data_IF_310407445779
#
_entry.id   IF_310407445779
#
_cell.length_a   1.000
_cell.length_b   1.000
_cell.length_c   1.000
_cell.angle_alpha   90.00
_cell.angle_beta   90.00
_cell.angle_gamma   90.00
#
_symmetry.space_group_name_H-M   'P 1'
#
loop_
_entity.id
_entity.type
_entity.pdbx_description
1 polymer ?
#
# COMPACT_ATOMS: atom_id res chain seq x y z
N UNK A 1 -7.97 14.68 -19.31
CA UNK A 1 -7.70 13.51 -20.56
C UNK A 1 -5.89 12.92 -20.66
N UNK A 2 -6.85 11.74 -20.56
CA UNK A 2 -5.84 10.89 -20.46
C UNK A 2 -4.32 10.93 -21.44
N UNK A 3 -3.12 10.87 -20.94
CA UNK A 3 -2.06 10.96 -22.67
C UNK A 3 -1.97 9.06 -23.12
N UNK A 4 -2.04 9.61 -24.33
CA UNK A 4 -1.74 8.02 -24.82
C UNK A 4 -0.21 7.29 -24.17
N UNK A 5 0.53 8.53 -23.45
CA UNK A 5 1.47 7.54 -22.70
C UNK A 5 1.02 6.66 -21.56
N UNK A 6 0.20 7.54 -20.91
CA UNK A 6 -0.56 6.94 -19.23
C UNK A 6 -1.42 5.74 -19.82
N UNK A 7 -1.97 5.38 -21.08
CA UNK A 7 -3.06 4.55 -21.69
C UNK A 7 -1.91 3.41 -21.75
N UNK A 8 -0.59 3.39 -22.33
CA UNK A 8 0.40 2.02 -22.80
C UNK A 8 1.02 2.21 -21.69
N UNK A 9 1.52 2.95 -20.44
CA UNK A 9 1.73 2.38 -19.61
C UNK A 9 0.80 1.74 -18.76
N UNK A 10 -0.74 2.37 -18.19
CA UNK A 10 -1.34 1.45 -17.62
C UNK A 10 -1.67 -0.39 -18.41
N UNK A 11 -1.97 0.00 -19.79
CA UNK A 11 -2.78 -1.23 -20.35
C UNK A 11 -1.69 -2.03 -20.83
N UNK A 12 0.17 -2.21 -20.89
CA UNK A 12 0.83 -3.27 -20.98
C UNK A 12 1.67 -3.26 -20.07
N UNK A 13 2.52 -2.12 -19.44
CA UNK A 13 3.48 -1.87 -18.90
C UNK A 13 2.78 -2.58 -17.65
N UNK A 14 2.05 -2.44 -16.78
CA UNK A 14 2.14 -2.39 -15.35
C UNK A 14 1.15 -3.94 -15.23
N UNK A 15 0.72 -4.47 -16.43
CA UNK A 15 -0.03 -5.81 -16.26
C UNK A 15 1.37 -6.79 -16.10
N UNK A 16 2.37 -6.71 -17.23
CA UNK A 16 4.11 -7.18 -17.66
C UNK A 16 5.08 -7.26 -16.01
N UNK A 17 4.82 -5.89 -15.25
CA UNK A 17 5.41 -5.54 -14.53
C UNK A 17 4.82 -6.42 -13.07
N UNK A 18 3.42 -6.43 -12.84
CA UNK A 18 2.30 -7.00 -12.32
C UNK A 18 2.83 -9.03 -12.34
N UNK A 19 2.65 -9.11 -13.77
CA UNK A 19 2.79 -10.58 -14.08
C UNK A 19 4.12 -11.06 -13.18
N UNK A 20 5.82 -10.22 -13.28
CA UNK A 20 6.50 -10.52 -13.01
C UNK A 20 7.04 -10.27 -11.42
N UNK A 21 6.60 -9.14 -10.51
CA UNK A 21 6.95 -8.99 -9.33
C UNK A 21 5.52 -9.10 -8.49
N UNK A 22 4.60 -8.98 -9.32
CA UNK A 22 3.55 -9.02 -8.16
C UNK A 22 2.50 -10.24 -8.24
N UNK A 23 3.20 -11.40 -8.93
CA UNK A 23 2.13 -12.42 -9.38
C UNK A 23 2.76 -13.37 -8.08
N UNK A 24 3.33 -13.52 -7.08
CA UNK A 24 3.42 -14.16 -6.43
C UNK A 24 2.94 -13.56 -4.70
N UNK A 25 2.87 -12.41 -4.91
CA UNK A 25 2.28 -11.45 -3.81
C UNK A 25 0.71 -10.72 -3.85
N UNK A 26 -0.38 -11.84 -3.03
CA UNK A 26 -1.32 -11.42 -3.44
C UNK A 26 -1.85 -10.41 -2.54
N UNK A 27 -2.77 -9.70 -1.73
CA UNK A 27 -3.19 -8.74 -0.92
C UNK A 27 -4.75 -8.59 -0.67
N UNK A 28 -4.98 -9.03 0.78
CA UNK A 28 -6.36 -8.36 0.06
C UNK A 28 -6.83 -6.71 0.95
N UNK A 29 -7.28 -6.08 0.54
CA UNK A 29 -7.20 -4.77 1.15
C UNK A 29 -8.52 -4.60 1.89
N UNK A 30 -8.98 -4.46 2.90
CA UNK A 30 -9.92 -3.61 3.90
C UNK A 30 -9.75 -2.51 4.43
N UNK A 31 -11.21 -1.84 3.97
CA UNK A 31 -11.14 -0.25 4.25
C UNK A 31 -11.85 -0.46 6.03
N UNK A 32 -11.29 0.69 6.14
CA UNK A 32 -11.10 1.27 8.02
C UNK A 32 -11.77 2.47 8.22
N UNK A 33 -12.66 2.55 8.88
CA UNK A 33 -13.05 3.82 9.14
C UNK A 33 -12.35 4.62 10.93
N UNK A 34 -11.62 4.93 10.73
CA UNK A 34 -10.90 5.66 11.73
C UNK A 34 -12.32 6.46 12.89
N UNK A 35 -12.44 6.30 14.45
CA UNK A 35 -13.51 6.80 14.69
C UNK A 35 -12.90 8.23 14.58
N UNK A 36 -14.56 8.93 14.99
CA UNK A 36 -14.20 10.01 14.79
C UNK A 36 -13.61 10.93 16.84
N UNK A 37 -13.47 10.05 17.48
CA UNK A 37 -12.88 10.24 18.67
C UNK A 37 -11.66 10.20 18.62
N UNK A 38 -10.77 10.85 19.40
CA UNK A 38 -9.21 10.77 19.39
C UNK A 38 -8.66 9.50 19.79
N UNK A 39 -9.08 8.59 20.40
CA UNK A 39 -8.88 7.84 21.11
C UNK A 39 -9.69 6.52 20.46
N UNK A 40 -10.51 6.35 19.38
CA UNK A 40 -11.52 5.92 18.83
C UNK A 40 -10.64 4.72 18.31
N UNK A 41 -10.94 3.03 18.54
CA UNK A 41 -10.91 2.54 17.34
C UNK A 41 -10.39 2.25 15.84
N UNK A 42 -10.31 1.68 14.91
CA UNK A 42 -10.48 1.61 13.78
C UNK A 42 -11.55 0.85 14.11
N UNK A 43 -12.58 1.23 12.81
CA UNK A 43 -13.73 -0.09 12.76
C UNK A 43 -14.17 0.07 11.22
N UNK A 44 -14.39 -0.98 10.67
CA UNK A 44 -15.03 -1.72 8.99
C UNK A 44 -15.61 -0.29 8.46
N UNK A 45 -15.25 -0.42 7.76
CA UNK A 45 -16.05 0.76 7.09
C UNK A 45 -16.75 0.44 5.74
N UNK A 46 -18.22 0.23 6.52
CA UNK A 46 -18.90 -0.56 5.68
C UNK A 46 -19.74 -0.20 4.18
N UNK A 47 -19.40 1.29 4.01
CA UNK A 47 -19.38 1.78 2.63
C UNK A 47 -18.46 1.59 2.05
N UNK A 48 -16.83 0.83 1.74
CA UNK A 48 -16.33 0.41 1.34
C UNK A 48 -16.00 -1.06 1.03
N UNK A 49 -16.20 -1.64 -0.11
CA UNK A 49 -16.01 -3.31 -0.52
C UNK A 49 -15.14 -3.69 -0.18
N UNK A 50 -14.51 -5.00 0.91
CA UNK A 50 -13.11 -5.43 0.79
C UNK A 50 -12.74 -5.65 -0.61
N UNK A 51 -11.39 -5.30 -1.20
CA UNK A 51 -11.10 -5.97 -2.33
C UNK A 51 -9.73 -6.83 -2.19
N UNK A 52 -10.26 -8.05 -3.26
CA UNK A 52 -9.55 -9.36 -2.45
C UNK A 52 -8.15 -9.60 -3.81
N UNK A 53 -7.41 -10.77 -3.45
CA UNK A 53 -6.81 -11.16 -4.77
C UNK A 53 -5.97 -10.06 -5.26
N UNK A 54 -5.61 -8.95 -5.14
CA UNK A 54 -5.22 -7.70 -5.38
C UNK A 54 -3.44 -8.13 -5.32
N UNK A 55 -2.50 -8.00 -6.73
CA UNK A 55 -1.73 -8.12 -7.09
C UNK A 55 -0.83 -7.04 -6.73
N UNK A 56 0.09 -6.94 -5.58
CA UNK A 56 0.65 -5.85 -5.60
C UNK A 56 2.58 -6.10 -5.16
N UNK A 57 3.57 -5.43 -5.23
CA UNK A 57 4.72 -5.65 -5.20
C UNK A 57 5.02 -4.93 -3.89
N UNK A 58 5.53 -5.95 -2.79
CA UNK A 58 5.66 -6.04 -1.07
C UNK A 58 7.18 -5.78 -1.38
N UNK A 59 8.01 -4.95 -0.59
CA UNK A 59 9.19 -4.19 -0.20
C UNK A 59 9.16 -4.34 0.89
N UNK A 60 10.22 -5.12 2.16
CA UNK A 60 10.68 -5.06 3.41
C UNK A 60 11.81 -4.69 3.64
N UNK A 61 12.66 -4.17 2.51
CA UNK A 61 13.65 -3.49 2.92
C UNK A 61 13.67 -2.22 3.63
N UNK A 62 14.23 -1.90 4.86
CA UNK A 62 14.46 -0.45 5.23
C UNK A 62 14.39 0.57 4.06
N UNK A 63 13.73 1.61 4.31
CA UNK A 63 13.46 2.71 3.47
C UNK A 63 14.75 3.54 3.04
N UNK A 64 15.54 3.41 1.23
CA UNK A 64 16.85 3.32 1.31
C UNK A 64 16.94 4.55 0.78
N UNK A 65 17.88 5.26 1.70
CA UNK A 65 18.48 6.40 1.80
C UNK A 65 18.37 7.05 0.27
N UNK A 66 17.66 7.93 -0.19
CA UNK A 66 17.78 8.90 -1.77
C UNK A 66 19.17 9.14 -1.64
N UNK A 67 20.16 9.04 -2.37
CA UNK A 67 21.13 9.69 -2.68
C UNK A 67 21.24 11.06 -3.12
N UNK A 68 19.79 12.07 -2.81
CA UNK A 68 19.93 13.53 -2.33
C UNK A 68 20.26 13.65 -1.18
N UNK A 69 20.52 13.08 -0.12
CA UNK A 69 21.26 13.57 0.84
C UNK A 69 19.84 14.15 1.96
N UNK A 70 18.45 14.37 1.50
CA UNK A 70 17.49 15.45 2.18
C UNK A 70 17.12 15.18 3.36
N UNK A 71 17.71 14.81 4.18
CA UNK A 71 17.26 14.84 5.58
C UNK A 71 16.50 14.36 5.71
N UNK A 72 16.14 13.06 5.94
CA UNK A 72 15.09 12.26 6.88
C UNK A 72 15.80 11.99 8.17
N UNK A 73 16.99 12.06 8.16
CA UNK A 73 18.34 11.78 8.87
C UNK A 73 18.06 12.35 10.63
N UNK A 74 17.31 11.56 11.60
CA UNK A 74 17.61 11.84 12.81
C UNK A 74 18.25 10.60 13.07
N UNK A 75 19.44 10.55 13.41
CA UNK A 75 20.18 9.15 14.21
C UNK A 75 19.56 8.36 15.23
N UNK A 76 18.90 7.14 15.20
CA UNK A 76 17.81 6.59 15.50
C UNK A 76 16.95 5.76 15.06
N UNK A 77 16.66 5.98 13.84
CA UNK A 77 15.10 5.49 13.00
C UNK A 77 15.22 5.36 11.71
N UNK A 78 16.06 3.63 12.30
CA UNK A 78 16.35 2.29 10.83
C UNK A 78 14.85 1.81 11.62
N UNK A 79 13.96 2.37 10.68
CA UNK A 79 11.80 2.24 10.77
C UNK A 79 12.04 1.17 9.17
N UNK A 80 12.54 0.11 9.50
CA UNK A 80 12.04 -1.14 8.42
C UNK A 80 10.58 -0.88 8.56
N UNK A 81 10.11 0.14 7.21
CA UNK A 81 8.70 0.37 7.48
C UNK A 81 8.08 -0.32 6.28
N UNK A 82 7.80 -2.00 6.14
CA UNK A 82 7.67 -2.40 4.43
C UNK A 82 6.66 -1.81 3.93
N UNK A 83 6.55 -1.62 2.86
CA UNK A 83 6.02 -0.97 1.70
C UNK A 83 5.19 -1.76 0.82
N UNK A 84 4.05 -1.32 0.31
CA UNK A 84 3.51 -2.16 -0.90
C UNK A 84 3.19 -1.09 -1.90
N UNK A 85 3.34 -1.54 -3.23
CA UNK A 85 2.95 -0.49 -4.46
C UNK A 85 2.28 -1.45 -4.76
N UNK A 86 0.68 -0.73 -4.82
CA UNK A 86 -0.49 -1.22 -5.73
C UNK A 86 -0.66 -0.35 -6.32
N UNK A 87 -1.43 -0.83 -8.03
CA UNK A 87 -2.18 0.06 -8.89
C UNK A 87 -3.38 0.49 -8.68
N UNK A 88 -3.70 2.22 -8.47
CA UNK A 88 -4.51 2.50 -8.30
C UNK A 88 -5.81 2.56 -9.22
N UNK A 89 -5.71 1.44 -10.16
CA UNK A 89 -6.78 0.79 -10.90
C UNK A 89 -7.25 -0.71 -10.36
N UNK A 90 -6.56 -0.95 -9.22
CA UNK A 90 -6.56 -2.73 -8.22
C UNK A 90 -7.36 -2.33 -7.62
N UNK A 91 -7.89 -1.38 -6.84
CA UNK A 91 -8.94 -0.89 -5.65
C UNK A 91 -9.89 -0.07 -6.03
N UNK A 92 -11.14 -0.91 -6.10
CA UNK A 92 -11.92 0.25 -6.42
C UNK A 92 -12.84 1.34 -6.12
N UNK A 93 -11.96 1.56 -4.77
CA UNK A 93 -12.04 2.86 -4.08
C UNK A 93 -10.48 3.71 -3.74
N UNK A 94 -10.60 5.08 -3.35
CA UNK A 94 -9.31 5.24 -2.98
C UNK A 94 -8.82 5.11 -1.56
N UNK A 95 -7.38 4.31 -1.00
CA UNK A 95 -7.01 4.28 -0.34
C UNK A 95 -6.58 5.32 0.96
N UNK A 96 -7.14 5.08 2.11
CA UNK A 96 -6.85 5.64 3.36
C UNK A 96 -6.01 5.43 4.07
N UNK A 97 -5.10 6.41 4.79
CA UNK A 97 -4.28 5.99 5.76
C UNK A 97 -5.36 5.25 6.87
N UNK A 98 -5.47 4.13 7.32
CA UNK A 98 -5.58 3.64 8.48
C UNK A 98 -6.05 2.05 7.74
N UNK A 99 -6.25 2.45 6.75
CA UNK A 99 -6.89 1.06 5.74
C UNK A 99 -6.02 -0.42 6.27
N UNK A 100 -6.67 -1.41 6.47
CA UNK A 100 -5.30 -2.30 6.53
C UNK A 100 -5.16 -3.41 5.21
N UNK A 101 -4.41 -3.77 5.32
CA UNK A 101 -3.61 -4.29 4.18
C UNK A 101 -3.24 -6.19 4.91
N UNK A 102 -4.13 -7.02 4.06
CA UNK A 102 -3.42 -8.53 4.75
C UNK A 102 -2.88 -9.03 3.38
N UNK A 103 -1.47 -9.57 3.75
CA UNK A 103 -1.08 -10.50 2.83
C UNK A 103 -1.24 -11.55 2.63
N UNK A 104 -1.76 -12.52 1.57
CA UNK A 104 -1.98 -13.78 1.53
C UNK A 104 -1.54 -14.74 1.59
N UNK A 105 -0.29 -14.61 1.43
CA UNK A 105 0.60 -15.29 1.23
C UNK A 105 1.27 -15.82 2.82
N UNK A 106 1.70 -14.98 3.71
CA UNK A 106 2.19 -14.65 5.13
C UNK A 106 0.83 -15.24 6.09
N UNK A 107 -0.13 -14.32 5.84
CA UNK A 107 -1.09 -13.99 6.70
C UNK A 107 -0.71 -12.65 7.40
N UNK A 108 -0.18 -12.22 7.54
CA UNK A 108 0.32 -10.44 8.19
C UNK A 108 -0.85 -9.76 8.06
N UNK A 109 -0.82 -8.91 8.73
CA UNK A 109 -1.93 -7.95 8.85
C UNK A 109 -1.14 -6.68 9.05
N UNK A 110 -1.29 -5.80 8.14
CA UNK A 110 -0.31 -4.72 8.32
C UNK A 110 -1.57 -3.26 7.98
N UNK A 111 -1.19 -2.42 8.94
CA UNK A 111 -1.74 -1.16 8.48
C UNK A 111 -1.44 -0.13 7.75
N UNK A 112 -2.21 0.80 6.94
CA UNK A 112 -1.58 1.52 5.92
C UNK A 112 -1.24 3.34 7.18
N UNK A 113 -0.07 3.77 7.14
CA UNK A 113 0.51 4.42 7.50
C UNK A 113 0.64 6.09 6.77
N UNK A 114 1.03 5.71 5.50
CA UNK A 114 1.65 6.83 4.75
C UNK A 114 1.33 6.62 3.50
N UNK A 115 0.92 7.38 2.19
CA UNK A 115 0.46 6.87 1.36
C UNK A 115 1.33 7.97 0.44
N UNK A 116 2.05 7.21 -0.70
CA UNK A 116 2.86 8.21 -1.86
C UNK A 116 2.23 7.85 -3.11
N UNK A 117 1.82 8.40 -3.76
CA UNK A 117 1.67 8.30 -5.19
C UNK A 117 2.71 8.38 -6.05
N UNK A 118 3.40 7.70 -6.78
CA UNK A 118 4.68 7.57 -7.82
C UNK A 118 4.11 8.46 -8.57
N UNK A 119 3.30 9.09 -9.10
CA UNK A 119 3.39 10.55 -10.08
C UNK A 119 2.47 9.94 -11.30
N UNK A 120 2.01 8.19 -11.52
CA UNK A 120 1.75 7.94 -12.67
C UNK A 120 0.71 6.75 -12.29
N UNK A 121 0.87 5.60 -12.33
CA UNK A 121 -0.23 4.46 -12.05
C UNK A 121 -0.34 4.12 -10.83
N UNK A 122 0.61 4.06 -10.09
CA UNK A 122 0.99 3.02 -8.80
C UNK A 122 0.81 3.73 -7.63
N UNK A 123 0.56 3.75 -6.42
CA UNK A 123 0.44 4.12 -5.11
C UNK A 123 1.78 3.10 -4.74
N UNK A 124 2.39 4.03 -3.41
CA UNK A 124 3.38 3.47 -2.54
C UNK A 124 2.30 3.57 -1.09
N UNK A 125 2.65 2.66 -0.26
CA UNK A 125 1.98 2.29 0.91
C UNK A 125 3.04 2.17 1.64
N UNK A 126 3.11 2.53 3.10
CA UNK A 126 3.76 2.67 3.82
C UNK A 126 3.13 1.79 5.24
N UNK A 127 3.73 1.02 5.70
CA UNK A 127 2.83 -0.29 6.59
C UNK A 127 3.58 -0.46 7.68
N UNK A 128 2.71 -0.77 8.47
CA UNK A 128 3.06 -1.33 9.86
C UNK A 128 2.26 -1.92 10.15
N UNK A 129 2.96 -3.73 10.89
CA UNK A 129 2.37 -4.63 11.47
C UNK A 129 1.65 -4.32 12.69
N UNK A 130 0.26 -4.73 11.98
CA UNK A 130 -0.62 -5.14 13.66
C UNK A 130 -0.35 -6.65 14.53
N UNK A 131 -0.24 -6.06 15.28
CA UNK A 131 0.14 -7.57 16.23
C UNK A 131 -1.43 -7.78 16.33
N UNK A 132 -1.51 -8.94 16.18
CA UNK A 132 -2.97 -9.63 16.17
C UNK A 132 -2.97 -10.21 17.95
N UNK A 133 -3.61 -9.14 18.54
CA UNK A 133 -4.37 -9.81 20.01
C UNK A 133 -5.21 -10.47 19.88
N UNK A 134 -4.67 -12.16 20.15
CA UNK A 134 -5.30 -12.94 20.22
C UNK A 134 -5.82 -13.49 21.17
#
# INVERSE_FOLDING_TARGET
>A
MSSPFEDLLAGIVEPIVDTTFGDEERFDFRPAKMSDSVNGRPSADPGRPLATDVAAIFDSAPLDVDESGGKRDRPGFATTTPQVSVLVSAVPWEIRRGDEVKRKATGEVFRVTEIEPDGLTRVNLHLVLQEVEA
#
